data_IF_260292534514
#
_entry.id   IF_260292534514
#
_cell.length_a   1.000
_cell.length_b   1.000
_cell.length_c   1.000
_cell.angle_alpha   90.00
_cell.angle_beta   90.00
_cell.angle_gamma   90.00
#
_symmetry.space_group_name_H-M   'P 1'
#
loop_
_entity.id
_entity.type
_entity.pdbx_description
1 polymer ?
#
# COMPACT_ATOMS: atom_id res chain seq x y z
N UNK A 1 36.35 11.61 36.02
CA UNK A 1 35.41 10.21 36.10
C UNK A 1 34.22 10.17 35.41
N UNK A 2 34.38 9.56 34.23
CA UNK A 2 32.99 8.69 33.50
C UNK A 2 32.47 9.89 32.79
N UNK A 3 32.99 10.59 31.60
CA UNK A 3 32.01 10.90 30.29
C UNK A 3 30.72 10.12 30.55
N UNK A 4 29.47 10.26 30.81
CA UNK A 4 28.15 10.47 30.57
C UNK A 4 27.67 9.84 29.13
N UNK A 5 27.67 8.43 29.16
CA UNK A 5 27.45 7.93 27.89
C UNK A 5 25.85 8.33 27.63
N UNK A 6 25.72 8.84 26.85
CA UNK A 6 24.44 8.97 26.19
C UNK A 6 24.18 8.02 25.55
N UNK A 7 23.15 7.52 26.24
CA UNK A 7 22.21 5.39 25.63
C UNK A 7 21.42 6.19 24.36
N UNK A 8 22.77 5.83 23.10
CA UNK A 8 21.87 6.11 21.70
C UNK A 8 20.93 5.05 21.35
N UNK A 9 19.94 5.86 21.84
CA UNK A 9 18.32 5.24 21.61
C UNK A 9 18.85 4.71 19.94
N UNK A 10 18.41 3.39 19.94
CA UNK A 10 18.53 3.11 18.33
C UNK A 10 17.71 2.87 17.84
N UNK A 11 17.41 4.50 16.80
CA UNK A 11 16.30 4.80 15.74
C UNK A 11 15.88 3.91 14.88
N UNK A 12 15.08 2.92 15.60
CA UNK A 12 14.85 1.52 14.68
C UNK A 12 13.53 2.00 14.11
N UNK A 13 12.94 0.69 12.98
CA UNK A 13 11.35 0.84 12.62
C UNK A 13 11.12 0.09 12.29
N UNK A 14 10.02 -0.95 12.68
CA UNK A 14 9.65 -1.96 11.87
C UNK A 14 9.14 -1.97 10.33
N UNK A 15 9.73 -3.01 9.67
CA UNK A 15 9.56 -3.19 8.34
C UNK A 15 8.09 -4.08 8.15
N UNK A 16 7.59 -2.97 6.99
CA UNK A 16 6.38 -3.35 6.49
C UNK A 16 6.54 -4.08 5.11
N UNK A 17 5.90 -5.43 4.78
CA UNK A 17 5.68 -5.63 3.31
C UNK A 17 4.87 -5.70 2.71
N UNK A 18 4.38 -4.83 1.66
CA UNK A 18 3.14 -4.99 0.78
C UNK A 18 3.54 -5.94 -0.31
N UNK A 19 2.48 -6.84 -0.13
CA UNK A 19 2.09 -7.76 -1.31
C UNK A 19 1.09 -6.34 -2.55
N UNK A 20 0.90 -6.81 -3.58
CA UNK A 20 -0.15 -6.32 -4.39
C UNK A 20 -1.74 -6.34 -3.76
N UNK A 21 -2.24 -5.10 -3.74
CA UNK A 21 -3.38 -4.59 -2.62
C UNK A 21 -4.20 -3.44 -3.49
N UNK A 22 -5.06 -3.62 -2.91
CA UNK A 22 -6.45 -2.94 -3.61
C UNK A 22 -7.45 -2.21 -2.22
N UNK A 23 -7.26 -0.91 -2.35
CA UNK A 23 -8.21 -0.35 -1.41
C UNK A 23 -9.48 0.17 -2.13
N UNK A 24 -10.26 0.16 -1.67
CA UNK A 24 -11.86 0.13 -2.38
C UNK A 24 -12.77 1.13 -1.94
N UNK A 25 -13.35 2.01 -2.63
CA UNK A 25 -14.85 2.85 -2.53
C UNK A 25 -15.50 1.67 -2.37
N UNK A 26 -16.50 1.90 -1.50
CA UNK A 26 -17.59 0.98 -1.08
C UNK A 26 -18.41 0.50 -2.93
N UNK A 27 -19.01 1.78 -3.39
CA UNK A 27 -20.19 1.72 -4.28
C UNK A 27 -19.07 0.50 -5.41
N UNK A 28 -17.87 0.29 -4.83
CA UNK A 28 -16.94 -0.50 -5.99
C UNK A 28 -17.29 -2.29 -5.71
N UNK A 29 -17.15 -1.68 -4.34
CA UNK A 29 -17.42 -3.50 -3.78
C UNK A 29 -19.09 -4.09 -3.72
N UNK A 30 -19.95 -3.18 -3.65
CA UNK A 30 -20.84 -3.61 -4.44
C UNK A 30 -21.07 -4.13 -5.67
N UNK A 31 -20.70 -3.33 -6.50
CA UNK A 31 -20.62 -3.92 -7.87
C UNK A 31 -19.73 -5.10 -8.02
N UNK A 32 -18.63 -5.58 -7.44
CA UNK A 32 -17.92 -6.54 -7.76
C UNK A 32 -18.48 -7.58 -6.84
N UNK A 33 -18.36 -7.54 -5.61
CA UNK A 33 -19.34 -8.36 -4.78
C UNK A 33 -20.79 -8.65 -4.79
N UNK A 34 -21.63 -7.78 -4.78
CA UNK A 34 -23.02 -7.20 -4.44
C UNK A 34 -23.31 -6.44 -3.42
N UNK A 35 -24.72 -6.09 -3.89
CA UNK A 35 -25.15 -5.00 -2.41
C UNK A 35 -25.68 -6.48 -1.45
N UNK A 36 -25.38 -5.59 0.00
CA UNK A 36 -25.01 -6.13 1.15
C UNK A 36 -24.00 -7.06 1.26
N UNK A 37 -23.20 -6.78 0.81
CA UNK A 37 -21.73 -7.97 1.11
C UNK A 37 -20.74 -7.05 2.23
N UNK A 38 -20.90 -8.19 3.18
CA UNK A 38 -19.81 -7.43 4.43
C UNK A 38 -18.61 -8.38 4.53
N UNK A 39 -17.12 -7.87 3.60
CA UNK A 39 -15.90 -8.14 3.93
C UNK A 39 -15.92 -8.79 5.37
N UNK A 40 -15.32 -9.89 5.13
CA UNK A 40 -14.42 -10.71 6.19
C UNK A 40 -13.34 -10.14 6.50
N UNK A 41 -13.29 -10.55 7.95
CA UNK A 41 -11.54 -10.04 8.06
C UNK A 41 -10.63 -11.45 7.86
N UNK A 42 -9.75 -11.33 7.10
CA UNK A 42 -8.97 -12.50 6.80
C UNK A 42 -7.36 -12.44 8.29
N UNK A 43 -6.69 -11.03 8.17
CA UNK A 43 -5.83 -10.87 8.80
C UNK A 43 -5.96 -9.26 9.62
N UNK A 44 -5.45 -8.60 10.61
CA UNK A 44 -5.21 -7.57 10.82
C UNK A 44 -4.17 -7.05 10.64
N UNK A 45 -3.81 -5.99 9.76
CA UNK A 45 -2.85 -4.98 9.89
C UNK A 45 -2.03 -4.23 11.14
N UNK A 46 -0.64 -3.77 10.80
CA UNK A 46 0.06 -3.08 11.54
C UNK A 46 -0.70 -1.60 12.10
N UNK A 47 -1.45 -1.25 11.35
CA UNK A 47 -2.05 0.11 11.35
C UNK A 47 -3.63 -0.57 11.89
N UNK A 48 -3.75 0.34 13.10
CA UNK A 48 -4.95 0.66 14.07
C UNK A 48 -6.15 0.91 12.95
N UNK A 49 -7.19 -0.71 12.89
CA UNK A 49 -8.68 -0.25 12.25
C UNK A 49 -8.42 -1.04 10.81
N UNK A 50 -7.44 -1.38 10.23
CA UNK A 50 -7.18 -1.66 8.89
C UNK A 50 -6.98 -3.05 9.13
N UNK A 51 -7.40 -3.91 8.35
CA UNK A 51 -7.50 -5.24 7.86
C UNK A 51 -7.59 -5.81 6.55
N UNK A 52 -6.68 -7.12 6.13
CA UNK A 52 -7.40 -7.92 5.03
C UNK A 52 -8.27 -8.74 5.17
N UNK A 53 -9.08 -8.63 3.97
CA UNK A 53 -10.46 -8.91 3.66
C UNK A 53 -10.23 -10.53 3.54
N UNK A 54 -11.21 -11.39 3.42
CA UNK A 54 -10.70 -12.48 2.87
C UNK A 54 -11.36 -11.99 1.49
N UNK A 55 -12.40 -11.45 1.26
CA UNK A 55 -11.86 -10.98 -0.64
C UNK A 55 -10.76 -11.08 -1.18
N UNK A 56 -11.04 -11.21 -2.78
CA UNK A 56 -9.88 -11.09 -3.42
C UNK A 56 -10.48 -10.84 -4.70
N UNK A 57 -9.90 -10.07 -5.89
CA UNK A 57 -10.27 -9.89 -7.04
C UNK A 57 -9.08 -10.49 -8.37
N UNK A 58 -9.45 -10.13 -9.09
CA UNK A 58 -8.69 -10.23 -11.01
C UNK A 58 -8.01 -9.09 -11.15
N UNK A 59 -6.91 -8.93 -11.03
CA UNK A 59 -7.08 -7.03 -12.29
C UNK A 59 -6.96 -8.00 -13.80
N UNK A 60 -7.20 -7.22 -14.59
CA UNK A 60 -6.99 -7.22 -16.10
C UNK A 60 -6.66 -5.99 -17.19
N UNK A 61 -4.86 -5.90 -16.95
CA UNK A 61 -5.08 -4.99 -18.19
C UNK A 61 -4.72 -5.08 -19.32
N UNK A 62 -4.28 -4.42 -20.50
CA UNK A 62 -4.35 -4.50 -21.79
C UNK A 62 -3.29 -5.38 -22.09
N UNK A 63 -2.48 -6.52 -21.06
CA UNK A 63 -1.63 -7.20 -21.95
C UNK A 63 -1.88 -8.41 -21.26
N UNK A 64 -1.99 -8.77 -20.36
CA UNK A 64 -2.58 -9.91 -18.61
C UNK A 64 -3.50 -9.60 -18.00
N UNK A 65 -3.59 -10.66 -17.20
CA UNK A 65 -4.27 -10.75 -15.51
C UNK A 65 -3.24 -11.05 -14.34
N UNK A 66 -3.69 -10.59 -13.59
CA UNK A 66 -3.49 -10.69 -12.10
C UNK A 66 -4.76 -11.26 -10.99
N UNK A 67 -4.53 -12.42 -10.94
CA UNK A 67 -5.48 -12.97 -10.51
C UNK A 67 -5.29 -13.01 -8.38
N UNK A 68 -6.41 -12.87 -7.71
CA UNK A 68 -6.45 -13.67 -6.19
C UNK A 68 -5.66 -12.24 -5.75
N UNK A 69 -5.73 -10.56 -6.20
CA UNK A 69 -5.37 -9.37 -5.43
C UNK A 69 -6.26 -8.93 -4.49
N UNK A 70 -5.54 -8.75 -2.79
CA UNK A 70 -6.08 -8.85 -1.69
C UNK A 70 -6.99 -7.81 -1.70
N UNK A 71 -7.56 -7.06 -0.91
CA UNK A 71 -8.88 -6.00 -0.59
C UNK A 71 -8.53 -5.69 0.79
N UNK A 72 -7.82 -4.68 0.83
CA UNK A 72 -7.57 -3.85 2.33
C UNK A 72 -8.81 -3.03 2.49
N UNK A 73 -9.34 -3.59 4.02
CA UNK A 73 -10.28 -2.22 5.15
C UNK A 73 -9.96 -1.65 5.89
N UNK A 74 -10.11 -0.64 6.08
CA UNK A 74 -11.65 0.27 5.96
C UNK A 74 -11.79 0.49 3.91
N UNK A 75 -13.41 0.97 3.77
CA UNK A 75 -13.35 1.11 2.56
C UNK A 75 -12.59 2.44 2.68
N UNK A 76 -12.37 3.48 1.33
CA UNK A 76 -12.17 4.42 1.29
C UNK A 76 -12.90 5.51 0.33
N UNK A 77 -12.70 6.33 0.31
CA UNK A 77 -13.28 7.56 -0.70
C UNK A 77 -13.14 7.02 -2.03
N UNK A 78 -12.47 6.82 -2.29
CA UNK A 78 -11.61 6.56 -3.57
C UNK A 78 -11.00 5.08 -3.81
N UNK A 79 -10.99 4.47 -4.82
CA UNK A 79 -10.41 2.75 -5.09
C UNK A 79 -9.39 3.50 -5.61
N UNK A 80 -8.03 2.55 -4.82
CA UNK A 80 -6.62 2.89 -5.22
C UNK A 80 -6.24 1.03 -5.55
N UNK A 81 -5.20 1.27 -6.07
CA UNK A 81 -4.56 -0.10 -6.38
C UNK A 81 -3.05 -0.17 -6.86
N UNK A 82 -2.28 -0.87 -5.90
CA UNK A 82 -0.98 -0.52 -5.06
C UNK A 82 -0.37 -1.85 -5.92
N UNK A 83 0.65 -1.88 -7.02
CA UNK A 83 1.10 -2.74 -7.41
C UNK A 83 2.84 -2.70 -7.68
N UNK A 84 3.65 -3.78 -7.99
CA UNK A 84 5.16 -3.52 -8.05
C UNK A 84 5.06 -3.25 -9.89
N UNK A 85 6.61 -2.62 -9.78
CA UNK A 85 7.30 -2.70 -10.91
C UNK A 85 6.21 -3.74 -12.20
N UNK A 86 7.11 -4.55 -11.50
CA UNK A 86 6.91 -6.34 -12.34
C UNK A 86 5.40 -6.23 -12.64
N UNK A 87 4.63 -6.05 -12.00
CA UNK A 87 2.92 -6.04 -12.51
C UNK A 87 2.08 -5.23 -12.94
N UNK A 88 3.28 -4.15 -13.25
CA UNK A 88 2.66 -3.20 -14.12
C UNK A 88 3.08 -3.69 -16.16
N UNK A 89 4.38 -4.23 -15.92
CA UNK A 89 4.93 -5.18 -17.50
C UNK A 89 3.59 -6.37 -17.28
N UNK A 90 3.29 -7.14 -16.37
CA UNK A 90 2.30 -8.11 -16.77
C UNK A 90 1.09 -7.57 -17.01
N UNK A 91 0.62 -6.66 -16.66
CA UNK A 91 -0.44 -5.60 -16.35
C UNK A 91 -0.34 -5.08 -18.33
N UNK A 92 0.53 -4.54 -18.15
CA UNK A 92 1.24 -4.01 -19.28
C UNK A 92 0.46 -2.67 -20.01
N UNK A 93 0.82 -1.79 -18.36
CA UNK A 93 -0.12 -0.34 -18.09
C UNK A 93 1.81 0.32 -17.46
N UNK A 94 1.79 1.58 -17.75
CA UNK A 94 2.72 2.70 -17.74
C UNK A 94 3.38 2.47 -16.07
N UNK A 95 4.47 2.18 -15.29
CA UNK A 95 4.14 2.31 -13.98
C UNK A 95 4.38 4.07 -13.59
N UNK A 96 3.75 4.31 -12.89
CA UNK A 96 3.40 5.52 -11.68
C UNK A 96 4.20 5.48 -10.52
N UNK A 97 5.51 5.98 -9.84
CA UNK A 97 5.61 5.57 -8.82
C UNK A 97 4.83 6.88 -7.57
N UNK A 98 4.06 6.83 -6.74
CA UNK A 98 3.61 7.81 -5.88
C UNK A 98 3.12 7.62 -4.42
N UNK A 99 3.02 8.37 -3.47
CA UNK A 99 2.75 8.22 -1.95
C UNK A 99 0.83 7.67 -2.19
N UNK A 100 0.51 6.97 -1.30
CA UNK A 100 -1.04 6.61 -1.51
C UNK A 100 -1.82 7.82 -0.84
N UNK A 101 -2.81 8.05 -1.83
CA UNK A 101 -3.80 8.52 -1.94
C UNK A 101 -3.90 9.57 -3.25
N UNK A 102 -2.41 9.77 -3.89
CA UNK A 102 -2.19 10.67 -5.08
C UNK A 102 -2.03 9.56 -6.03
N UNK A 103 -3.22 9.34 -7.13
CA UNK A 103 -3.72 8.75 -7.98
C UNK A 103 -3.78 9.83 -9.45
N UNK A 104 -3.26 10.91 -9.09
CA UNK A 104 -4.04 11.59 -10.44
C UNK A 104 -2.92 11.31 -11.23
N UNK A 105 -3.54 11.20 -12.59
CA UNK A 105 -3.26 10.83 -14.10
C UNK A 105 -2.37 9.28 -13.96
N UNK A 106 -2.30 8.99 -12.67
CA UNK A 106 -2.19 6.80 -12.70
C UNK A 106 -2.63 6.26 -13.95
N UNK A 107 -2.65 5.51 -14.53
CA UNK A 107 -3.39 4.37 -15.45
C UNK A 107 -4.70 3.64 -14.48
N UNK A 108 -5.39 3.52 -15.27
CA UNK A 108 -6.34 2.44 -14.82
C UNK A 108 -6.00 0.78 -15.26
N UNK A 109 -7.08 0.24 -14.67
CA UNK A 109 -7.21 -0.88 -15.18
C UNK A 109 -8.49 -1.51 -15.05
N UNK A 110 -8.94 -2.72 -15.04
CA UNK A 110 -10.56 -3.26 -14.86
C UNK A 110 -10.61 -4.65 -13.72
N UNK A 111 -11.13 -4.41 -12.53
CA UNK A 111 -11.03 -5.12 -11.39
C UNK A 111 -12.24 -6.23 -11.97
N UNK A 112 -11.93 -7.75 -11.61
CA UNK A 112 -13.11 -8.56 -11.91
C UNK A 112 -13.11 -9.36 -10.68
N UNK A 113 -14.25 -9.22 -10.20
CA UNK A 113 -14.92 -10.04 -9.02
C UNK A 113 -16.03 -10.89 -9.27
N UNK A 114 -17.01 -11.69 -8.21
CA UNK A 114 -17.73 -12.57 -8.23
C UNK A 114 -18.82 -12.06 -8.58
N UNK A 115 -19.61 -10.81 -8.79
CA UNK A 115 -20.89 -10.38 -8.94
C UNK A 115 -20.76 -9.47 -10.25
N UNK A 116 -19.80 -8.82 -10.57
CA UNK A 116 -19.40 -7.69 -11.42
C UNK A 116 -18.36 -7.18 -11.89
N UNK A 117 -17.80 -6.48 -12.71
CA UNK A 117 -16.51 -5.75 -12.77
C UNK A 117 -16.54 -4.51 -12.74
N UNK A 118 -15.71 -3.94 -12.50
CA UNK A 118 -14.98 -2.44 -12.71
C UNK A 118 -13.76 -1.88 -13.44
N UNK A 119 -14.59 -0.94 -14.55
CA UNK A 119 -13.23 -0.26 -15.44
C UNK A 119 -12.56 1.03 -14.57
N UNK A 120 -11.13 0.94 -13.81
CA UNK A 120 -11.32 2.24 -13.23
C UNK A 120 -10.37 2.95 -14.81
N UNK A 121 -10.42 3.92 -14.87
CA UNK A 121 -9.70 4.83 -15.70
C UNK A 121 -8.65 5.96 -14.96
N UNK A 122 -8.60 5.64 -13.90
CA UNK A 122 -6.93 5.96 -12.93
C UNK A 122 -7.38 5.32 -11.68
N UNK A 123 -6.13 4.97 -10.80
CA UNK A 123 -6.19 4.69 -9.86
C UNK A 123 -4.95 3.68 -9.36
N UNK A 124 -4.17 2.87 -10.72
CA UNK A 124 -3.10 2.19 -10.02
C UNK A 124 -1.66 2.57 -10.14
N UNK A 125 -1.54 2.44 -8.93
CA UNK A 125 0.40 3.52 -8.76
C UNK A 125 1.14 1.86 -8.44
N UNK A 126 2.53 2.60 -8.24
CA UNK A 126 3.19 2.10 -7.92
C UNK A 126 3.52 2.37 -6.38
N UNK A 127 3.60 1.80 -5.48
CA UNK A 127 3.71 2.65 -4.11
C UNK A 127 4.98 3.00 -3.40
N UNK A 128 4.93 4.21 -3.60
CA UNK A 128 6.26 4.78 -2.87
C UNK A 128 6.20 4.37 -1.99
N UNK A 129 7.84 3.68 -1.27
CA UNK A 129 8.05 3.67 0.28
C UNK A 129 7.88 4.60 1.13
N UNK A 130 6.96 4.74 2.32
CA UNK A 130 7.10 5.66 3.27
C UNK A 130 7.16 4.86 4.88
N UNK A 131 7.25 5.46 5.77
CA UNK A 131 6.86 5.16 7.14
C UNK A 131 5.58 5.73 7.58
N UNK A 132 5.01 4.82 8.27
CA UNK A 132 3.95 5.50 9.32
C UNK A 132 4.88 5.45 10.82
N UNK A 133 4.34 6.49 11.41
CA UNK A 133 5.05 7.35 12.77
C UNK A 133 3.36 7.65 13.83
N UNK A 134 3.50 7.28 14.46
CA UNK A 134 2.50 8.21 15.68
C UNK A 134 3.43 9.36 15.87
N UNK A 135 2.72 10.53 16.67
CA UNK A 135 3.32 11.49 16.78
C UNK A 135 4.50 11.41 17.59
N UNK A 136 4.25 10.70 18.66
CA UNK A 136 5.73 10.13 19.81
C UNK A 136 6.80 10.40 18.76
N UNK A 137 6.23 8.86 18.28
CA UNK A 137 7.43 8.34 17.58
C UNK A 137 8.08 9.32 16.96
N UNK A 138 7.85 10.35 15.85
CA UNK A 138 7.91 11.47 15.10
C UNK A 138 9.08 12.45 15.86
N UNK A 139 8.31 12.90 17.07
CA UNK A 139 9.15 13.46 18.01
C UNK A 139 10.71 12.81 18.37
N UNK A 140 10.59 11.45 18.81
CA UNK A 140 11.51 10.95 19.03
C UNK A 140 12.66 10.97 18.14
N UNK A 141 12.52 10.49 17.09
CA UNK A 141 13.12 10.37 15.34
C UNK A 141 13.61 11.76 15.28
N UNK A 142 12.70 13.15 15.49
CA UNK A 142 13.17 14.22 15.04
C UNK A 142 12.78 14.26 13.85
N UNK A 143 11.87 13.79 13.12
CA UNK A 143 11.46 14.12 11.99
C UNK A 143 9.68 14.75 11.48
N UNK A 144 9.64 15.63 10.69
CA UNK A 144 8.19 16.19 10.45
C UNK A 144 7.45 15.02 9.33
N UNK A 145 5.71 15.14 9.25
CA UNK A 145 5.64 15.10 8.42
C UNK A 145 5.84 15.30 7.04
N UNK A 146 5.61 14.68 5.77
CA UNK A 146 6.20 14.72 4.84
C UNK A 146 7.72 15.30 4.65
N UNK A 147 8.55 14.72 5.42
CA UNK A 147 9.54 15.10 5.32
C UNK A 147 10.19 13.60 4.76
N UNK A 148 11.14 13.53 4.22
CA UNK A 148 11.77 13.19 3.00
C UNK A 148 13.29 12.67 4.05
N UNK A 149 13.54 10.87 4.28
CA UNK A 149 14.60 10.96 5.05
C UNK A 149 15.27 9.29 4.15
N UNK A 150 17.08 9.10 5.07
CA UNK A 150 17.35 8.45 4.04
C UNK A 150 17.02 6.80 5.30
N UNK A 151 16.88 5.33 5.34
CA UNK A 151 16.75 4.06 5.72
C UNK A 151 17.65 3.49 5.28
N UNK A 152 18.47 2.60 6.12
CA UNK A 152 19.42 2.07 6.75
C UNK A 152 18.78 0.60 6.76
N UNK A 153 19.60 -0.36 6.11
CA UNK A 153 19.25 -1.75 6.34
C UNK A 153 20.18 -2.39 6.56
N UNK A 154 20.07 -3.29 7.55
CA UNK A 154 21.81 -4.19 7.50
C UNK A 154 21.84 -5.73 7.45
N UNK A 155 23.00 -5.97 6.87
CA UNK A 155 23.22 -7.39 6.44
C UNK A 155 23.52 -7.89 4.99
N UNK A 156 23.49 -9.10 5.32
CA UNK A 156 24.00 -9.55 3.69
C UNK A 156 23.65 -8.78 2.71
N UNK A 157 22.76 -8.63 2.08
CA UNK A 157 21.91 -7.17 1.46
C UNK A 157 21.91 -5.90 2.24
N UNK A 158 22.41 -5.87 2.86
CA UNK A 158 22.50 -4.42 3.49
C UNK A 158 22.21 -3.24 2.18
N UNK A 159 21.58 -2.22 2.54
CA UNK A 159 21.27 -1.04 1.55
C UNK A 159 21.07 0.03 2.30
N UNK A 160 21.07 1.12 1.88
CA UNK A 160 19.99 2.31 2.00
C UNK A 160 19.48 2.74 1.06
N UNK A 161 17.82 3.25 1.80
CA UNK A 161 17.06 3.84 0.77
C UNK A 161 17.06 5.17 0.93
N UNK A 162 17.18 6.06 -0.08
CA UNK A 162 17.14 7.50 0.49
C UNK A 162 15.86 8.11 0.17
N UNK A 163 15.39 8.99 -0.11
CA UNK A 163 13.80 9.42 -0.71
C UNK A 163 12.29 8.58 0.15
N UNK A 164 12.78 8.17 1.27
CA UNK A 164 11.54 7.24 2.28
C UNK A 164 10.87 8.79 2.91
#
# INVERSE_FOLDING_TARGET
MALSATKATKKMIAIGVSNRHIHLAAQDMEILFGPDHEPQEFKKLSQPGQYASQDVVTLLGPKGTIEKVRILMPFRSKTQIEVSLTDCFKLGIPPVIRDSGDTQGSPGVTMIGPKGQVTLQEGVIVAARHIHLKPEEAELLEVKDGQRISVEVQGERGLRFDEV
#
